data_IF_954346286207
#
_entry.id   IF_954346286207
#
_cell.length_a   1.000
_cell.length_b   1.000
_cell.length_c   1.000
_cell.angle_alpha   90.00
_cell.angle_beta   90.00
_cell.angle_gamma   90.00
#
_symmetry.space_group_name_H-M   'P 1'
#
loop_
_entity.id
_entity.type
_entity.pdbx_description
1 polymer ?
#
# COMPACT_ATOMS: atom_id res chain seq x y z
N UNK A 1 14.48 -15.09 -7.48
CA UNK A 1 14.03 -13.85 -8.87
C UNK A 1 15.38 -12.76 -9.09
N UNK A 2 15.31 -12.01 -10.23
CA UNK A 2 16.58 -10.97 -10.54
C UNK A 2 15.59 -10.20 -10.81
N UNK A 3 16.54 -8.24 -10.50
CA UNK A 3 15.81 -7.65 -10.73
C UNK A 3 14.81 -6.88 -11.79
N UNK A 4 14.83 -7.42 -13.11
CA UNK A 4 13.86 -7.18 -14.13
C UNK A 4 12.67 -7.33 -13.60
N UNK A 5 12.51 -8.60 -12.58
CA UNK A 5 11.26 -8.59 -12.07
C UNK A 5 10.19 -8.02 -10.90
N UNK A 6 11.27 -6.80 -10.45
CA UNK A 6 10.88 -5.84 -9.62
C UNK A 6 10.15 -4.28 -10.96
N UNK A 7 9.06 -4.13 -10.90
CA UNK A 7 8.29 -3.52 -11.65
C UNK A 7 8.02 -2.05 -11.63
N UNK A 8 8.39 -1.78 -9.71
CA UNK A 8 8.26 -0.48 -9.16
C UNK A 8 8.21 -0.86 -7.60
N UNK A 9 9.13 0.44 -7.31
CA UNK A 9 9.23 0.04 -5.46
C UNK A 9 8.58 2.12 -5.16
N UNK A 10 7.70 1.66 -4.26
CA UNK A 10 6.93 2.98 -3.72
C UNK A 10 7.42 2.95 -2.11
N UNK A 11 8.30 4.08 -1.76
CA UNK A 11 8.48 4.14 -0.04
C UNK A 11 7.32 5.06 0.18
N UNK A 12 6.53 4.50 0.95
CA UNK A 12 5.46 5.60 1.47
C UNK A 12 5.67 6.52 2.58
N UNK A 13 6.57 7.29 1.83
CA UNK A 13 6.63 8.82 2.63
C UNK A 13 5.30 9.50 2.72
N UNK A 14 5.76 11.25 1.96
CA UNK A 14 4.78 12.24 1.61
C UNK A 14 3.98 11.50 0.58
N UNK A 15 2.60 11.20 0.37
CA UNK A 15 1.42 10.62 -0.08
C UNK A 15 0.78 9.67 0.71
N UNK A 16 2.00 9.29 1.53
CA UNK A 16 1.77 7.97 2.25
C UNK A 16 1.28 6.64 1.06
N UNK A 17 0.03 5.80 1.14
CA UNK A 17 -0.79 5.10 0.58
C UNK A 17 -1.38 6.01 -0.63
N UNK A 18 -1.31 6.84 -1.03
CA UNK A 18 -1.67 7.47 -2.02
C UNK A 18 -0.70 7.22 -3.00
N UNK A 19 0.44 8.12 -2.29
CA UNK A 19 2.04 8.35 -3.24
C UNK A 19 2.15 7.29 -4.50
N UNK A 20 1.81 6.11 -4.64
CA UNK A 20 1.49 5.30 -6.00
C UNK A 20 1.26 6.05 -7.56
N UNK A 21 -0.47 6.78 -6.91
CA UNK A 21 -0.32 7.66 -8.22
C UNK A 21 0.13 9.04 -8.65
N UNK A 22 1.59 8.94 -8.47
CA UNK A 22 2.66 9.74 -8.93
C UNK A 22 3.42 9.53 -10.01
N UNK A 23 3.21 7.73 -10.10
CA UNK A 23 4.18 7.05 -10.68
C UNK A 23 3.27 6.17 -12.04
N UNK A 24 1.95 5.80 -11.63
CA UNK A 24 0.62 5.02 -12.82
C UNK A 24 0.22 6.34 -13.63
N UNK A 25 0.03 5.64 -14.27
CA UNK A 25 -1.18 6.01 -15.67
C UNK A 25 -2.21 4.96 -16.33
N UNK A 26 -3.26 5.08 -16.47
CA UNK A 26 -4.44 4.15 -17.17
C UNK A 26 -4.59 2.61 -16.07
N UNK A 27 -4.06 3.16 -14.58
CA UNK A 27 -4.26 1.86 -13.88
C UNK A 27 -4.74 2.08 -12.33
N UNK A 28 -5.67 0.81 -12.41
CA UNK A 28 -5.97 0.80 -10.79
C UNK A 28 -4.94 0.14 -10.07
N UNK A 29 -4.85 0.77 -8.64
CA UNK A 29 -4.03 0.21 -7.66
C UNK A 29 -5.44 -0.06 -7.00
N UNK A 30 -5.21 -1.75 -6.22
CA UNK A 30 -6.46 -1.80 -5.39
C UNK A 30 -5.96 -2.25 -4.35
N UNK A 31 -5.77 -2.01 -2.97
CA UNK A 31 -5.19 -2.45 -1.94
C UNK A 31 -6.28 -2.64 -1.07
N UNK A 32 -6.58 -4.13 -0.85
CA UNK A 32 -7.91 -4.32 0.00
C UNK A 32 -7.45 -6.02 0.73
N UNK A 33 -6.44 -6.04 1.10
CA UNK A 33 -5.77 -6.82 2.22
C UNK A 33 -4.33 -6.07 3.07
N UNK A 34 -4.71 -5.08 3.49
CA UNK A 34 -3.88 -3.99 4.20
C UNK A 34 -3.78 -4.67 5.61
N UNK A 35 -2.18 -4.05 5.96
CA UNK A 35 -1.87 -4.56 7.54
C UNK A 35 -3.03 -4.37 8.24
N UNK A 36 -3.09 -4.73 9.78
CA UNK A 36 -3.87 -4.18 10.76
C UNK A 36 -3.80 -2.70 10.82
N UNK A 37 -4.15 -1.66 11.42
CA UNK A 37 -3.55 -0.37 11.73
C UNK A 37 -2.60 -0.83 13.28
N UNK A 38 -1.42 0.20 12.70
CA UNK A 38 -0.67 0.16 14.23
C UNK A 38 -1.68 0.64 15.47
N UNK A 39 -1.28 0.32 16.85
CA UNK A 39 -1.92 1.26 17.89
C UNK A 39 -1.44 2.63 17.70
N UNK A 40 -0.34 2.83 17.05
CA UNK A 40 0.47 4.68 17.06
C UNK A 40 -0.70 5.19 16.01
N UNK A 41 -1.28 4.65 14.95
CA UNK A 41 -1.91 5.51 14.23
C UNK A 41 -3.32 5.62 14.34
N UNK A 42 -4.09 4.62 15.21
CA UNK A 42 -5.28 4.25 15.72
C UNK A 42 -4.85 5.79 17.11
N UNK A 43 -4.26 5.86 17.58
CA UNK A 43 -4.28 7.00 18.69
C UNK A 43 -3.97 8.08 17.83
N UNK A 44 -3.53 8.02 17.01
CA UNK A 44 -2.74 9.69 16.18
C UNK A 44 -4.91 9.71 15.86
N UNK A 45 -5.44 9.06 15.14
CA UNK A 45 -6.60 8.76 14.80
C UNK A 45 -7.35 9.61 15.67
N UNK A 46 -7.45 9.11 16.81
CA UNK A 46 -8.10 8.77 17.96
C UNK A 46 -8.26 10.28 18.40
N UNK A 47 -7.23 10.75 18.52
CA UNK A 47 -6.61 12.63 18.70
C UNK A 47 -7.31 13.39 18.15
N UNK A 48 -6.13 13.25 16.99
CA UNK A 48 -7.04 14.09 15.87
C UNK A 48 -8.26 14.76 15.19
N UNK A 49 -8.98 13.61 15.29
CA UNK A 49 -10.22 13.23 14.63
C UNK A 49 -10.20 13.45 13.16
N UNK A 50 -8.58 13.24 12.90
CA UNK A 50 -8.53 13.09 10.89
C UNK A 50 -9.65 12.13 10.21
N UNK A 51 -10.20 12.17 9.21
CA UNK A 51 -10.90 11.25 8.77
C UNK A 51 -9.90 10.14 7.97
N UNK A 52 -10.03 9.47 7.73
CA UNK A 52 -9.59 7.56 7.44
C UNK A 52 -8.96 8.05 6.04
N UNK A 53 -9.49 8.69 5.32
CA UNK A 53 -9.35 8.85 3.66
C UNK A 53 -8.25 9.64 4.01
N UNK A 54 -8.02 11.09 4.31
CA UNK A 54 -7.10 11.47 4.96
C UNK A 54 -5.37 10.70 5.51
N UNK A 55 -5.83 10.12 6.84
CA UNK A 55 -5.16 8.98 7.06
C UNK A 55 -4.10 8.17 6.38
N UNK A 56 -5.25 7.75 5.40
CA UNK A 56 -4.23 7.66 4.65
C UNK A 56 -2.99 8.53 3.32
N UNK A 57 -3.34 9.17 3.56
CA UNK A 57 -2.96 10.51 2.39
C UNK A 57 -1.48 10.65 3.25
N UNK A 58 -1.56 10.94 4.75
CA UNK A 58 -0.58 11.47 5.45
C UNK A 58 0.45 10.45 5.88
N UNK A 59 -0.40 8.96 6.26
CA UNK A 59 0.32 8.52 7.77
C UNK A 59 0.30 6.80 6.58
N UNK A 60 1.43 6.58 6.88
CA UNK A 60 1.98 5.18 6.34
C UNK A 60 0.71 3.87 6.40
N UNK A 61 0.30 3.76 7.75
CA UNK A 61 -0.86 3.29 8.44
C UNK A 61 -0.47 1.46 8.19
N UNK A 62 0.70 1.55 8.63
CA UNK A 62 1.41 -0.35 8.98
C UNK A 62 1.81 -0.62 7.98
N UNK A 63 2.80 -0.08 6.45
CA UNK A 63 3.53 -0.75 6.02
C UNK A 63 4.00 0.83 4.94
N UNK A 64 5.65 0.47 4.97
CA UNK A 64 5.87 1.84 4.36
C UNK A 64 6.61 1.75 2.92
N UNK A 65 6.71 0.47 2.77
CA UNK A 65 7.49 0.01 1.60
C UNK A 65 6.40 -0.93 1.03
N UNK A 66 6.47 -0.77 -0.42
CA UNK A 66 5.54 -1.39 -1.37
C UNK A 66 6.71 -1.36 -2.85
N UNK A 67 6.74 -3.41 -2.81
CA UNK A 67 7.00 -3.92 -4.35
C UNK A 67 5.64 -4.12 -4.90
N UNK A 68 6.10 -3.67 -6.70
CA UNK A 68 5.04 -3.95 -7.53
C UNK A 68 5.57 -5.42 -8.41
N UNK A 69 5.01 -6.50 -8.18
CA UNK A 69 5.72 -7.89 -9.18
C UNK A 69 5.32 -8.81 -9.77
N UNK A 70 5.16 -9.35 -10.31
CA UNK A 70 4.74 -10.69 -10.39
C UNK A 70 4.21 -11.54 -9.49
N UNK A 71 3.09 -11.88 -9.60
CA UNK A 71 2.44 -12.99 -8.67
C UNK A 71 3.35 -14.02 -7.99
N UNK A 72 4.32 -14.41 -9.28
CA UNK A 72 4.87 -15.78 -9.24
C UNK A 72 6.31 -15.37 -7.74
N UNK A 73 7.10 -13.94 -7.78
CA UNK A 73 8.05 -14.08 -7.16
C UNK A 73 7.71 -13.52 -5.98
N UNK A 74 6.54 -12.84 -5.57
CA UNK A 74 5.62 -12.35 -4.00
C UNK A 74 6.18 -13.41 -2.96
N UNK A 75 6.03 -14.64 -2.99
CA UNK A 75 6.35 -15.55 -1.66
C UNK A 75 7.40 -15.38 -1.67
N UNK A 76 8.60 -15.44 -2.40
CA UNK A 76 10.06 -15.53 -2.02
C UNK A 76 10.27 -14.45 -1.57
N UNK A 77 10.09 -12.95 -1.68
CA UNK A 77 10.21 -11.45 -1.59
C UNK A 77 9.88 -11.89 0.42
N UNK A 78 8.50 -12.26 0.68
CA UNK A 78 7.82 -11.85 1.74
C UNK A 78 8.76 -12.99 2.72
N UNK A 79 9.54 -14.07 2.17
CA UNK A 79 10.22 -14.84 3.09
C UNK A 79 11.99 -14.07 3.26
N UNK A 80 12.14 -13.05 2.34
CA UNK A 80 13.28 -12.63 2.57
C UNK A 80 13.00 -11.25 3.51
N UNK A 81 12.26 -11.26 3.31
CA UNK A 81 11.98 -9.59 4.28
C UNK A 81 11.84 -10.18 5.75
N UNK A 82 10.97 -11.45 5.94
CA UNK A 82 10.99 -12.32 7.12
C UNK A 82 11.97 -12.77 7.58
N UNK A 83 13.37 -13.09 6.82
CA UNK A 83 14.32 -13.15 7.01
C UNK A 83 14.83 -12.22 8.04
N UNK A 84 14.71 -10.94 7.84
CA UNK A 84 14.92 -9.57 8.24
C UNK A 84 14.11 -9.60 9.89
N UNK A 85 13.38 -10.03 9.93
CA UNK A 85 12.31 -9.94 10.88
C UNK A 85 11.14 -8.83 10.85
N UNK A 86 11.61 -8.90 9.41
CA UNK A 86 10.66 -7.75 8.62
C UNK A 86 8.81 -8.34 7.96
N UNK A 87 8.00 -8.07 8.94
CA UNK A 87 6.27 -8.38 8.14
C UNK A 87 6.21 -8.34 6.45
N UNK A 88 5.67 -9.17 5.71
CA UNK A 88 5.58 -8.93 4.36
C UNK A 88 4.37 -9.73 4.19
N UNK A 89 3.63 -9.13 3.46
CA UNK A 89 2.07 -10.02 2.28
C UNK A 89 1.91 -9.10 1.54
N UNK A 90 1.12 -9.62 0.46
CA UNK A 90 0.51 -9.12 -0.91
C UNK A 90 -0.93 -8.14 -0.07
N UNK A 91 -0.47 -7.14 -0.50
CA UNK A 91 -1.48 -5.74 0.53
C UNK A 91 -2.86 -5.71 -0.95
N UNK A 92 -2.39 -6.31 -1.90
CA UNK A 92 -3.41 -5.66 -3.00
C UNK A 92 -2.87 -5.92 -4.59
N UNK A 93 -3.48 -5.48 -5.21
CA UNK A 93 -2.90 -5.63 -6.99
C UNK A 93 -3.40 -4.52 -7.76
N UNK A 94 -3.00 -4.69 -8.68
CA UNK A 94 -2.91 -3.75 -10.18
C UNK A 94 -3.48 -4.15 -11.20
N UNK A 95 -4.66 -3.63 -11.52
CA UNK A 95 -5.81 -4.00 -12.67
C UNK A 95 -5.85 -2.95 -13.85
N UNK A 96 -5.31 -2.71 -15.14
CA UNK A 96 -5.34 -2.16 -16.58
C UNK A 96 -7.16 -1.18 -16.39
N UNK A 97 -6.76 0.42 -16.13
CA UNK A 97 -8.18 0.69 -16.21
C UNK A 97 -7.90 2.33 -17.43
N UNK A 98 -9.27 2.52 -17.38
CA UNK A 98 -8.91 3.87 -18.72
C UNK A 98 -8.74 5.54 -17.77
N UNK A 99 -8.38 5.73 -16.56
CA UNK A 99 -7.74 6.00 -15.47
C UNK A 99 -6.85 5.84 -14.83
N UNK A 100 -6.30 6.52 -14.16
CA UNK A 100 -5.57 6.18 -12.50
C UNK A 100 -6.22 6.18 -11.63
N UNK A 101 -6.30 5.11 -10.61
CA UNK A 101 -7.43 5.19 -9.87
C UNK A 101 -6.50 4.44 -8.42
N UNK A 102 -7.00 4.70 -7.33
CA UNK A 102 -6.84 3.58 -6.01
C UNK A 102 -8.08 3.32 -5.45
N UNK A 103 -7.82 2.28 -5.22
CA UNK A 103 -9.11 1.70 -3.66
C UNK A 103 -8.46 1.34 -2.91
N UNK A 104 -8.45 1.85 -1.70
CA UNK A 104 -8.21 1.11 -0.83
C UNK A 104 -9.63 0.56 0.69
N UNK A 105 -9.51 -0.64 0.76
CA UNK A 105 -10.34 -1.24 1.36
C UNK A 105 -9.82 -1.70 2.75
N UNK A 106 -10.27 -1.31 3.85
CA UNK A 106 -9.65 -1.96 5.15
C UNK A 106 -10.53 -1.75 6.09
N UNK A 107 -10.53 -2.49 7.63
CA UNK A 107 -11.80 -2.26 8.54
C UNK A 107 -12.52 -0.91 8.72
N UNK A 108 -11.83 0.03 8.49
CA UNK A 108 -12.36 1.35 8.62
C UNK A 108 -13.02 2.14 7.12
N UNK A 109 -13.70 1.31 6.34
CA UNK A 109 -14.22 1.50 5.33
C UNK A 109 -13.32 1.44 3.65
N UNK A 110 -13.81 2.09 2.77
CA UNK A 110 -14.10 2.01 1.53
C UNK A 110 -13.35 3.24 1.08
N UNK A 111 -12.22 3.36 0.44
CA UNK A 111 -11.84 4.95 -0.02
C UNK A 111 -11.80 5.00 -1.33
N UNK A 112 -11.86 5.92 -2.39
CA UNK A 112 -11.14 6.18 -4.05
C UNK A 112 -10.48 7.60 -3.94
N UNK A 113 -9.37 7.33 -4.22
CA UNK A 113 -8.54 8.11 -4.95
C UNK A 113 -8.21 8.18 -6.32
N UNK A 114 -8.07 9.31 -6.93
CA UNK A 114 -7.47 9.30 -8.94
C UNK A 114 -7.01 10.56 -8.81
#
# INVERSE_FOLDING_TARGET
YDKSQIHGMVHCSGGAQTKILHFVDKLHVIKDNMFAIPPLFKLIQEQSKTDWKEMYQVFNCGHRMELYVEASIAKELIAISKSFNVDAQIIGRVESSTQKKLTISSDYGIFEYS
#
